data_IF_825491136091
#
_entry.id   IF_825491136091
#
_cell.length_a   1.000
_cell.length_b   1.000
_cell.length_c   1.000
_cell.angle_alpha   90.00
_cell.angle_beta   90.00
_cell.angle_gamma   90.00
#
_symmetry.space_group_name_H-M   'P 1'
#
loop_
_entity.id
_entity.type
_entity.pdbx_description
1 polymer ?
#
# COMPACT_ATOMS: atom_id res chain seq x y z
N UNK A 1 -10.86 7.37 -20.15
CA UNK A 1 -10.77 7.74 -18.67
C UNK A 1 -11.53 7.55 -18.00
N UNK A 2 -11.36 6.66 -16.98
CA UNK A 2 -13.07 6.59 -15.70
C UNK A 2 -12.13 6.32 -14.31
N UNK A 3 -13.04 6.20 -13.61
CA UNK A 3 -13.44 5.50 -12.01
C UNK A 3 -12.96 4.36 -12.20
N UNK A 4 -11.89 3.79 -11.20
CA UNK A 4 -11.96 2.32 -11.32
C UNK A 4 -12.76 1.60 -9.56
N UNK A 5 -13.74 1.09 -9.39
CA UNK A 5 -13.78 0.87 -8.12
C UNK A 5 -13.41 -0.78 -8.23
N UNK A 6 -12.89 -0.90 -7.14
CA UNK A 6 -12.82 -2.26 -6.76
C UNK A 6 -13.23 -3.55 -5.90
N UNK A 7 -14.46 -4.12 -6.50
CA UNK A 7 -15.53 -4.91 -5.55
C UNK A 7 -15.01 -5.72 -4.80
N UNK A 8 -13.59 -6.52 -5.60
CA UNK A 8 -12.88 -7.56 -4.85
C UNK A 8 -11.39 -7.63 -5.51
N UNK A 9 -10.51 -8.12 -4.09
CA UNK A 9 -9.37 -8.23 -4.71
C UNK A 9 -8.45 -7.48 -4.56
N UNK A 10 -7.25 -7.47 -4.50
CA UNK A 10 -5.83 -6.46 -4.35
C UNK A 10 -5.01 -5.90 -5.26
N UNK A 11 -4.85 -4.39 -5.46
CA UNK A 11 -4.24 -3.63 -6.50
C UNK A 11 -3.26 -3.41 -5.96
N UNK A 12 -1.89 -2.91 -6.57
CA UNK A 12 -0.84 -2.18 -6.22
C UNK A 12 -0.63 -0.97 -7.62
N UNK A 13 -0.33 0.17 -6.82
CA UNK A 13 0.05 1.43 -7.71
C UNK A 13 1.66 1.40 -7.49
N UNK A 14 2.00 1.94 -8.72
CA UNK A 14 3.54 2.01 -8.66
C UNK A 14 3.62 2.92 -9.95
N UNK A 15 5.05 3.46 -9.52
CA UNK A 15 5.37 4.36 -10.19
C UNK A 15 7.04 4.43 -10.45
N UNK A 16 7.14 4.19 -11.99
CA UNK A 16 8.25 4.28 -12.02
C UNK A 16 9.38 5.28 -12.08
N UNK A 17 10.63 5.20 -11.00
CA UNK A 17 11.49 6.14 -11.03
C UNK A 17 12.39 6.07 -11.87
N UNK A 18 13.79 6.66 -11.56
CA UNK A 18 14.96 6.58 -12.09
C UNK A 18 15.45 5.56 -12.66
N UNK A 19 15.70 4.59 -13.67
CA UNK A 19 16.32 3.65 -14.02
C UNK A 19 15.39 2.46 -14.09
N UNK A 20 14.20 2.97 -14.15
CA UNK A 20 13.13 2.04 -14.29
C UNK A 20 12.70 0.87 -13.24
N UNK A 21 13.14 1.82 -12.19
CA UNK A 21 12.92 1.28 -10.31
C UNK A 21 11.72 1.65 -10.07
N UNK A 22 10.59 0.90 -9.64
CA UNK A 22 9.51 0.91 -9.42
C UNK A 22 9.23 1.37 -7.75
N UNK A 23 8.43 2.38 -7.41
CA UNK A 23 8.20 2.38 -6.17
C UNK A 23 6.67 2.31 -6.22
N UNK A 24 6.22 1.42 -4.98
CA UNK A 24 4.69 1.50 -4.77
C UNK A 24 4.38 2.22 -4.06
N UNK A 25 3.55 3.44 -4.29
CA UNK A 25 3.00 4.50 -3.92
C UNK A 25 2.11 4.20 -2.89
N UNK A 26 0.97 3.31 -2.87
CA UNK A 26 -0.15 2.74 -2.49
C UNK A 26 -0.40 1.19 -3.03
N UNK A 27 -1.26 0.65 -1.95
CA UNK A 27 -2.01 -0.44 -2.08
C UNK A 27 -3.19 -0.10 -1.87
N UNK A 28 -4.51 -0.73 -2.66
CA UNK A 28 -5.68 -0.54 -2.72
C UNK A 28 -6.57 -2.27 -2.42
N UNK A 29 -7.35 -2.04 -2.01
CA UNK A 29 -8.51 -4.00 -1.60
C UNK A 29 -9.62 -3.27 -2.21
N UNK A 30 -10.78 -4.34 -1.47
CA UNK A 30 -12.08 -4.32 -1.68
C UNK A 30 -12.94 -2.93 -1.22
N UNK A 31 -13.56 -2.45 -1.76
CA UNK A 31 -14.42 -1.01 -1.81
C UNK A 31 -13.00 0.31 -2.01
N UNK A 32 -11.86 0.40 -2.41
CA UNK A 32 -11.34 1.36 -2.81
C UNK A 32 -11.69 1.85 -4.59
N UNK A 33 -10.90 2.98 -4.31
CA UNK A 33 -11.40 3.54 -5.70
C UNK A 33 -9.82 4.00 -6.46
N UNK A 34 -9.58 4.17 -7.51
CA UNK A 34 -8.60 4.07 -8.19
C UNK A 34 -8.62 5.13 -9.26
N UNK A 35 -7.42 5.99 -9.42
CA UNK A 35 -8.03 6.95 -10.82
C UNK A 35 -8.49 8.34 -10.99
N UNK A 36 -9.13 8.95 -9.59
CA UNK A 36 -10.49 10.08 -9.03
C UNK A 36 -8.78 11.26 -9.27
N UNK A 37 -7.72 10.63 -8.83
CA UNK A 37 -6.66 11.93 -9.10
C UNK A 37 -6.54 12.17 -10.58
N UNK A 38 -6.25 11.73 -11.34
CA UNK A 38 -6.29 11.91 -12.47
C UNK A 38 -7.25 12.60 -13.16
N UNK A 39 -8.72 12.11 -13.08
CA UNK A 39 -9.98 12.56 -13.60
C UNK A 39 -9.91 13.75 -12.96
N UNK A 40 -9.95 14.39 -11.51
CA UNK A 40 -10.28 15.42 -10.88
C UNK A 40 -9.09 16.65 -10.93
N UNK A 41 -7.73 16.08 -11.84
CA UNK A 41 -6.37 17.14 -11.62
C UNK A 41 -7.01 17.55 -13.62
N UNK A 42 -7.42 16.64 -14.22
CA UNK A 42 -7.69 16.64 -16.05
C UNK A 42 -6.10 16.05 -16.51
N UNK A 43 -5.49 15.57 -15.94
CA UNK A 43 -4.37 14.89 -16.05
C UNK A 43 -4.36 13.45 -16.57
N UNK A 44 -3.11 13.08 -16.97
CA UNK A 44 -3.08 11.38 -17.88
C UNK A 44 -2.72 10.69 -16.39
N UNK A 45 -3.13 9.40 -16.03
CA UNK A 45 -2.98 8.18 -15.16
C UNK A 45 -1.36 8.65 -14.59
N UNK A 46 -1.05 8.97 -13.53
CA UNK A 46 0.41 9.19 -12.70
C UNK A 46 1.31 7.71 -12.91
N UNK A 47 0.36 6.53 -12.37
CA UNK A 47 0.28 5.63 -11.96
C UNK A 47 0.10 4.15 -12.97
N UNK A 48 0.95 3.18 -12.45
CA UNK A 48 0.54 2.17 -12.65
C UNK A 48 -0.45 1.43 -11.72
N UNK A 49 -1.27 0.98 -12.30
CA UNK A 49 -2.62 -0.21 -11.71
C UNK A 49 -1.66 -1.65 -11.36
N UNK A 50 -1.06 -2.54 -10.70
CA UNK A 50 -1.03 -3.74 -11.09
C UNK A 50 -1.95 -5.17 -10.29
N UNK A 51 -2.62 -6.00 -10.85
CA UNK A 51 -3.02 -7.05 -10.00
C UNK A 51 -2.25 -7.60 -9.36
N UNK A 52 -2.63 -7.84 -7.53
CA UNK A 52 -1.96 -8.67 -6.78
C UNK A 52 -2.86 -9.87 -7.01
N UNK A 53 -3.90 -9.99 -6.90
CA UNK A 53 -4.71 -11.53 -6.79
C UNK A 53 -5.88 -10.95 -7.80
N UNK A 54 -6.43 -12.10 -8.21
CA UNK A 54 -7.91 -12.21 -8.29
C UNK A 54 -8.64 -11.07 -8.51
N UNK A 55 -9.04 -10.25 -8.92
CA UNK A 55 -10.28 -9.03 -8.61
C UNK A 55 -10.76 -8.40 -9.79
N UNK A 56 -12.30 -8.17 -9.06
CA UNK A 56 -13.47 -7.52 -9.96
C UNK A 56 -13.03 -6.25 -9.99
N UNK A 57 -12.91 -5.31 -11.21
CA UNK A 57 -12.81 -4.01 -11.05
C UNK A 57 -14.10 -3.86 -11.88
N UNK A 58 -15.13 -2.57 -11.14
CA UNK A 58 -15.66 -1.93 -12.07
C UNK A 58 -15.40 -0.79 -12.73
N UNK A 59 -15.47 -0.47 -13.97
CA UNK A 59 -15.04 0.92 -14.47
C UNK A 59 -16.29 1.98 -14.53
N UNK A 60 -16.38 3.23 -13.84
CA UNK A 60 -17.08 4.22 -14.02
C UNK A 60 -16.59 5.73 -15.12
N UNK A 61 -17.12 5.28 -16.27
CA UNK A 61 -16.75 6.61 -17.42
C UNK A 61 -16.67 8.28 -16.72
N UNK A 62 -15.93 8.65 -17.38
CA UNK A 62 -15.48 9.89 -16.47
C UNK A 62 -17.02 11.14 -16.70
N UNK A 63 -17.61 11.10 -17.76
CA UNK A 63 -18.88 12.04 -18.01
C UNK A 63 -20.07 11.67 -16.64
N UNK A 64 -19.74 10.10 -16.19
CA UNK A 64 -20.42 9.48 -15.12
C UNK A 64 -20.16 10.16 -12.91
N UNK A 65 -18.92 10.17 -13.62
CA UNK A 65 -17.81 10.62 -12.60
C UNK A 65 -18.41 11.63 -12.05
N UNK A 66 -18.43 12.57 -13.25
CA UNK A 66 -18.46 14.31 -13.07
C UNK A 66 -19.87 14.54 -12.63
N UNK A 67 -20.76 14.10 -13.34
CA UNK A 67 -22.19 14.01 -13.10
C UNK A 67 -22.60 13.60 -11.54
N UNK A 68 -21.99 12.74 -11.14
CA UNK A 68 -22.02 12.01 -9.45
C UNK A 68 -21.18 13.11 -8.73
N UNK A 69 -20.68 13.84 -8.56
CA UNK A 69 -19.57 14.45 -8.26
C UNK A 69 -20.56 16.17 -8.58
N UNK A 70 -21.38 16.19 -9.04
CA UNK A 70 -22.25 17.39 -9.26
C UNK A 70 -23.30 17.55 -8.62
N UNK A 71 -23.72 16.20 -8.46
CA UNK A 71 -24.75 16.02 -7.86
C UNK A 71 -25.42 15.41 -6.64
N UNK A 72 -23.94 15.12 -6.27
CA UNK A 72 -23.87 13.95 -4.82
C UNK A 72 -22.64 14.91 -3.80
N UNK A 73 -22.95 15.81 -3.01
CA UNK A 73 -22.44 16.56 -2.54
C UNK A 73 -21.91 15.65 -1.04
N UNK A 74 -22.02 14.45 -0.64
CA UNK A 74 -21.78 13.67 0.23
C UNK A 74 -20.10 13.16 -0.46
N UNK A 75 -20.36 12.57 -1.96
CA UNK A 75 -19.55 11.55 -2.28
C UNK A 75 -18.41 12.66 -2.74
N UNK A 76 -18.62 13.88 -2.98
CA UNK A 76 -17.38 14.92 -3.11
C UNK A 76 -17.03 15.42 -2.06
N UNK A 77 -17.49 15.49 -0.75
CA UNK A 77 -16.76 15.60 0.63
C UNK A 77 -15.85 14.51 0.72
N UNK A 78 -16.22 13.39 0.54
CA UNK A 78 -15.68 11.95 0.60
C UNK A 78 -14.47 11.80 -0.33
N UNK A 79 -14.37 12.36 -1.68
CA UNK A 79 -13.42 12.54 -2.30
C UNK A 79 -12.06 13.59 -1.90
N UNK A 80 -12.87 14.81 -1.07
CA UNK A 80 -12.06 16.01 -0.68
C UNK A 80 -11.08 15.46 0.62
N UNK A 81 -11.58 14.63 1.53
CA UNK A 81 -11.23 13.87 2.35
C UNK A 81 -10.53 12.65 1.96
N UNK A 82 -10.50 12.13 1.06
CA UNK A 82 -9.74 11.30 0.50
C UNK A 82 -8.19 11.31 0.06
N UNK A 83 -8.40 12.57 -0.89
CA UNK A 83 -7.39 13.49 -1.46
C UNK A 83 -6.47 13.82 0.22
N UNK A 84 -7.16 14.76 0.97
CA UNK A 84 -6.47 14.99 2.11
C UNK A 84 -5.39 14.36 3.27
N UNK A 85 -6.09 12.78 3.02
CA UNK A 85 -5.78 11.63 3.53
C UNK A 85 -4.61 11.26 3.26
N UNK A 86 -4.58 11.09 1.72
CA UNK A 86 -3.82 10.56 0.96
C UNK A 86 -2.46 11.72 0.53
N UNK A 87 -2.54 13.30 0.46
CA UNK A 87 -1.66 14.42 1.15
C UNK A 87 -0.73 13.65 2.23
N UNK A 88 -1.82 13.59 3.21
CA UNK A 88 -0.96 13.40 4.80
C UNK A 88 -0.04 12.32 4.62
N UNK A 89 -0.45 11.07 3.98
CA UNK A 89 0.43 9.74 4.07
C UNK A 89 1.84 9.69 3.35
N UNK A 90 1.62 10.22 2.38
CA UNK A 90 2.36 10.89 1.39
C UNK A 90 3.77 12.00 1.94
N UNK A 91 3.36 13.02 2.96
CA UNK A 91 4.05 13.46 3.30
C UNK A 91 4.82 12.94 4.28
N UNK A 92 4.22 12.33 5.09
CA UNK A 92 4.92 11.43 6.03
C UNK A 92 5.86 10.07 5.54
N UNK A 93 5.82 9.49 4.41
CA UNK A 93 6.42 8.53 3.90
C UNK A 93 7.45 9.22 3.63
N UNK A 94 7.32 10.85 2.89
CA UNK A 94 8.48 11.61 2.57
C UNK A 94 9.43 11.62 3.15
N UNK A 95 8.95 12.04 4.76
CA UNK A 95 9.64 12.46 5.89
C UNK A 95 10.34 10.78 6.90
N UNK A 96 9.25 9.82 6.67
CA UNK A 96 9.91 8.40 6.72
C UNK A 96 11.01 7.77 5.98
N UNK A 97 11.23 7.84 4.98
CA UNK A 97 12.25 7.58 4.36
C UNK A 97 13.84 8.23 4.30
N UNK A 98 13.33 9.82 4.59
CA UNK A 98 14.56 11.08 4.58
C UNK A 98 14.52 10.64 6.36
N UNK A 99 14.10 10.43 7.01
CA UNK A 99 14.55 10.10 8.48
C UNK A 99 14.45 8.92 9.30
N UNK A 100 13.62 8.10 8.56
CA UNK A 100 13.96 7.05 9.39
C UNK A 100 15.04 5.50 9.08
N UNK A 101 15.49 4.80 10.03
CA UNK A 101 16.03 3.50 9.41
C UNK A 101 15.18 2.59 8.82
N UNK A 102 15.98 2.09 7.77
CA UNK A 102 15.45 1.44 6.72
C UNK A 102 15.04 -0.36 7.38
N UNK A 103 15.33 -0.26 8.87
CA UNK A 103 14.65 -1.43 9.43
C UNK A 103 13.19 -1.13 10.27
N UNK A 104 13.32 0.30 10.51
CA UNK A 104 12.09 0.62 11.45
C UNK A 104 11.12 1.24 10.41
N UNK A 105 11.41 1.50 9.34
CA UNK A 105 10.45 1.51 8.03
C UNK A 105 9.80 0.36 7.62
N UNK A 106 10.77 -1.13 7.57
CA UNK A 106 10.39 -2.39 7.04
C UNK A 106 9.97 -2.76 8.48
N UNK A 107 9.99 -2.89 9.47
CA UNK A 107 9.10 -2.95 10.60
C UNK A 107 7.70 -2.17 10.57
N UNK A 108 7.57 -1.19 10.19
CA UNK A 108 6.62 0.10 9.86
C UNK A 108 5.59 -0.42 8.74
N UNK A 109 5.90 -1.02 7.78
CA UNK A 109 5.61 -1.90 6.62
C UNK A 109 4.95 -2.86 6.72
N UNK A 110 5.53 -3.64 7.29
CA UNK A 110 5.27 -5.40 7.90
C UNK A 110 3.65 -5.09 8.58
N UNK A 111 3.59 -4.24 9.84
CA UNK A 111 2.69 -3.86 10.65
C UNK A 111 1.40 -3.14 9.90
N UNK A 112 1.64 -2.41 8.87
CA UNK A 112 0.70 -1.55 7.68
C UNK A 112 0.05 -2.44 6.91
N UNK A 113 0.92 -3.50 6.82
CA UNK A 113 0.20 -4.90 5.21
C UNK A 113 -0.30 -5.44 6.40
N UNK A 114 -0.18 -5.75 8.03
CA UNK A 114 -1.27 -6.45 8.95
C UNK A 114 -2.39 -5.80 9.03
N UNK A 115 -2.29 -4.61 9.01
CA UNK A 115 -3.53 -3.81 9.64
C UNK A 115 -4.60 -3.47 8.37
N UNK A 116 -3.64 -3.46 7.11
CA UNK A 116 -4.88 -3.36 5.85
C UNK A 116 -5.59 -4.23 5.30
N UNK A 117 -4.55 -5.08 5.04
CA UNK A 117 -5.47 -6.64 4.69
C UNK A 117 -6.12 -7.79 5.66
N UNK A 118 -5.16 -7.55 7.05
CA UNK A 118 -5.26 -8.71 8.06
C UNK A 118 -4.72 -9.76 7.91
N UNK A 119 -4.91 -10.57 8.50
CA UNK A 119 -4.29 -12.50 8.39
C UNK A 119 -5.39 -13.28 8.03
N UNK A 120 -4.53 -14.38 7.49
CA UNK A 120 -5.27 -15.37 7.77
C UNK A 120 -5.85 -16.35 8.33
N UNK A 121 -7.13 -16.78 8.34
CA UNK A 121 -7.90 -17.27 9.87
C UNK A 121 -7.21 -18.91 9.90
N UNK A 122 -6.77 -19.72 8.82
CA UNK A 122 -5.96 -20.87 8.83
C UNK A 122 -4.56 -20.59 9.76
N UNK A 123 -3.87 -19.64 9.22
CA UNK A 123 -2.64 -19.76 9.83
C UNK A 123 -1.97 -18.18 10.60
N UNK A 124 -2.64 -17.44 10.81
CA UNK A 124 -2.58 -15.88 11.38
C UNK A 124 -1.24 -15.50 10.14
N UNK A 125 -1.17 -15.74 9.36
CA UNK A 125 0.34 -14.97 7.99
C UNK A 125 -0.71 -13.95 7.62
N UNK A 126 -0.22 -13.21 7.21
CA UNK A 126 -0.89 -11.91 6.01
C UNK A 126 -1.33 -12.20 5.21
N UNK A 127 -2.80 -11.66 5.18
CA UNK A 127 -3.94 -12.43 4.07
C UNK A 127 -3.21 -11.31 2.82
N UNK A 128 -1.94 -11.38 2.25
CA UNK A 128 -1.90 -10.79 0.97
C UNK A 128 -0.45 -11.46 0.93
N UNK A 129 -0.41 -12.24 -0.49
CA UNK A 129 1.41 -12.78 -0.84
C UNK A 129 2.13 -11.68 -1.62
N UNK A 130 3.05 -11.52 -1.16
CA UNK A 130 4.15 -10.43 -1.39
C UNK A 130 5.27 -10.56 -1.70
N UNK A 131 6.39 -9.92 -2.52
CA UNK A 131 7.40 -10.54 -2.92
C UNK A 131 8.20 -9.85 -1.84
N UNK A 132 9.52 -10.07 -1.83
CA UNK A 132 10.74 -9.43 -1.57
C UNK A 132 10.82 -7.52 -1.93
N UNK A 133 11.24 -8.33 -3.21
CA UNK A 133 10.92 -6.52 -4.16
C UNK A 133 10.17 -5.88 -4.12
N UNK A 134 9.22 -6.14 -3.94
CA UNK A 134 7.52 -5.51 -3.48
C UNK A 134 7.65 -5.02 -2.43
N UNK A 135 7.94 -5.78 -1.05
CA UNK A 135 8.01 -4.98 0.04
C UNK A 135 9.71 -4.13 -0.03
N UNK A 136 10.33 -4.16 -0.68
CA UNK A 136 11.62 -3.24 -1.10
C UNK A 136 11.18 -1.86 -1.79
N UNK A 137 10.26 -2.10 -2.67
CA UNK A 137 9.24 -0.82 -3.79
C UNK A 137 8.27 -0.15 -2.27
N UNK A 138 7.80 -0.63 -1.28
CA UNK A 138 7.27 -0.16 -0.60
C UNK A 138 8.01 0.84 0.70
N UNK A 139 8.87 -0.05 0.89
CA UNK A 139 9.73 0.88 1.97
C UNK A 139 10.63 1.65 1.87
N UNK A 140 11.26 1.57 0.01
CA UNK A 140 12.17 2.25 -0.28
C UNK A 140 13.77 2.19 -0.48
N UNK A 141 13.95 0.63 -0.64
CA UNK A 141 15.49 0.47 -0.39
C UNK A 141 15.72 -0.69 -1.87
N UNK A 142 16.96 -1.11 -1.34
CA UNK A 142 17.22 -2.18 -2.18
C UNK A 142 16.32 -3.82 -1.62
N UNK A 143 16.33 -4.50 -2.85
CA UNK A 143 15.55 -5.95 -1.99
C UNK A 143 16.57 -6.71 -1.50
N UNK A 144 17.86 -7.01 -1.52
CA UNK A 144 19.19 -7.38 -0.80
C UNK A 144 18.90 -6.84 0.37
N UNK A 145 18.20 -5.62 0.84
CA UNK A 145 18.06 -5.23 2.09
C UNK A 145 17.41 -5.79 3.16
N UNK A 146 16.56 -5.75 2.11
CA UNK A 146 14.82 -6.32 2.34
C UNK A 146 15.31 -8.04 2.64
N UNK A 147 15.86 -8.77 2.03
CA UNK A 147 15.88 -10.04 2.33
C UNK A 147 16.66 -10.40 3.46
N UNK A 148 18.23 -9.63 3.72
CA UNK A 148 18.82 -9.51 4.84
C UNK A 148 18.22 -8.87 6.07
N UNK A 149 17.33 -7.57 6.08
CA UNK A 149 16.43 -7.80 7.25
C UNK A 149 15.92 -8.82 7.59
N UNK A 150 15.06 -8.97 6.81
CA UNK A 150 13.52 -10.07 7.19
C UNK A 150 14.42 -11.17 7.84
N UNK A 151 15.78 -11.93 7.15
CA UNK A 151 16.33 -13.05 7.75
C UNK A 151 16.45 -12.70 9.02
N UNK A 152 17.00 -11.72 9.42
CA UNK A 152 17.48 -11.14 11.06
C UNK A 152 16.69 -11.03 11.92
N UNK A 153 14.73 -10.53 11.58
CA UNK A 153 13.50 -10.38 11.94
C UNK A 153 13.21 -11.95 12.33
N UNK A 154 13.60 -12.74 11.62
CA UNK A 154 13.03 -14.40 11.28
C UNK A 154 13.91 -14.80 12.32
N UNK A 155 15.34 -14.63 12.76
CA UNK A 155 16.39 -15.24 13.55
C UNK A 155 15.95 -14.66 14.78
N UNK A 156 15.17 -13.74 15.19
CA UNK A 156 14.78 -12.69 16.56
C UNK A 156 14.13 -13.39 16.78
N UNK A 157 12.91 -14.26 16.05
CA UNK A 157 11.72 -14.95 16.07
C UNK A 157 10.15 -14.04 16.12
N UNK A 158 10.80 -12.35 15.19
CA UNK A 158 9.30 -11.28 15.22
C UNK A 158 8.28 -11.79 14.51
N UNK A 159 9.37 -12.56 13.26
CA UNK A 159 8.19 -13.06 12.31
C UNK A 159 8.96 -14.60 11.38
N UNK A 160 7.91 -15.03 10.87
CA UNK A 160 7.63 -16.19 10.46
C UNK A 160 7.58 -16.15 8.43
N UNK A 161 8.63 -16.91 7.77
CA UNK A 161 9.11 -16.64 6.53
C UNK A 161 8.83 -18.23 5.84
N UNK A 162 7.35 -18.50 5.00
CA UNK A 162 7.32 -19.47 4.40
C UNK A 162 7.14 -19.33 2.94
N UNK A 163 8.02 -19.45 1.92
CA UNK A 163 8.30 -18.82 0.46
C UNK A 163 8.15 -17.07 0.96
N UNK A 164 6.45 -16.75 0.12
CA UNK A 164 6.11 -15.51 -0.04
C UNK A 164 5.17 -15.08 0.95
N UNK A 165 4.48 -16.11 1.60
CA UNK A 165 3.93 -16.08 2.98
C UNK A 165 4.52 -15.34 4.47
N UNK A 166 3.96 -14.60 5.23
CA UNK A 166 4.74 -13.51 6.53
C UNK A 166 3.89 -14.20 7.86
N UNK A 167 3.94 -14.22 8.57
CA UNK A 167 3.46 -14.36 9.42
C UNK A 167 4.67 -13.55 10.76
N UNK A 168 3.54 -12.30 11.23
CA UNK A 168 4.11 -11.76 12.63
C UNK A 168 3.56 -12.64 13.74
N UNK A 169 4.92 -12.77 14.38
CA UNK A 169 4.77 -13.50 15.28
C UNK A 169 4.34 -12.80 16.69
N UNK A 170 5.36 -11.75 16.99
CA UNK A 170 5.60 -10.45 17.75
C UNK A 170 5.29 -9.36 17.81
N UNK A 171 3.73 -8.64 17.47
CA UNK A 171 3.59 -7.29 16.91
C UNK A 171 4.23 -6.49 17.95
N UNK A 172 4.42 -6.24 19.35
CA UNK A 172 4.80 -5.51 20.02
C UNK A 172 6.08 -5.35 19.85
N UNK A 173 7.08 -6.09 19.83
CA UNK A 173 8.40 -5.83 19.20
C UNK A 173 8.64 -5.10 18.19
N UNK A 174 7.56 -5.57 16.93
CA UNK A 174 7.45 -4.69 15.70
C UNK A 174 7.22 -3.57 16.07
N UNK A 175 6.00 -3.35 16.32
CA UNK A 175 5.83 -1.80 16.95
C UNK A 175 7.10 -0.82 17.73
N UNK A 176 7.65 -1.93 18.75
CA UNK A 176 8.70 -0.89 19.57
C UNK A 176 9.82 -0.67 18.29
N UNK A 177 10.17 -1.76 17.58
CA UNK A 177 10.97 -1.71 16.48
C UNK A 177 11.03 -0.27 15.45
N UNK A 178 9.30 -0.09 15.35
CA UNK A 178 9.25 0.77 13.80
C UNK A 178 9.08 2.09 14.76
N UNK A 179 8.98 2.36 15.81
CA UNK A 179 9.68 3.79 16.77
C UNK A 179 7.86 4.45 16.30
N UNK A 180 6.85 3.47 17.03
CA UNK A 180 5.25 3.66 16.73
C UNK A 180 5.00 4.42 17.80
N UNK A 181 5.37 4.40 18.96
CA UNK A 181 5.33 4.96 20.44
C UNK A 181 5.83 5.96 20.55
N UNK A 182 5.48 7.13 20.37
CA UNK A 182 4.60 8.42 20.98
C UNK A 182 3.46 8.95 21.28
#
# INVERSE_FOLDING_TARGET
MGLFCINTGKVKLSQAGFEGKEQIIRLAKDSDILGYRALISGEAYSATATVIEDSKICLIPKEVFYELLQHNSKLTSGIMKLLADELKDAEDKITNIAQKPVLERLAEALLMLKEYYGVEDNDNSLNITITREEIANIVGTATETVIRLMSDLRKEGMIKLDGKRIKIVKSDALLKLANLYD
#
